data_IF_039300915436
#
_entry.id   IF_039300915436
#
_cell.length_a   1.000
_cell.length_b   1.000
_cell.length_c   1.000
_cell.angle_alpha   90.00
_cell.angle_beta   90.00
_cell.angle_gamma   90.00
#
_symmetry.space_group_name_H-M   'P 1'
#
loop_
_entity.id
_entity.type
_entity.pdbx_description
1 polymer ?
#
# COMPACT_ATOMS: atom_id res chain seq x y z
N UNK A 1 5.01 -0.57 -18.91
CA UNK A 1 5.27 -0.16 -19.86
C UNK A 1 6.62 1.10 -19.42
N UNK A 2 7.80 1.60 -19.86
CA UNK A 2 8.65 1.94 -18.90
C UNK A 2 8.29 3.67 -19.53
N UNK A 3 8.08 4.06 -18.67
CA UNK A 3 7.92 5.70 -18.19
C UNK A 3 8.69 6.47 -18.76
N UNK A 4 9.52 6.56 -19.65
CA UNK A 4 10.69 7.21 -20.12
C UNK A 4 10.33 7.71 -21.81
N UNK A 5 9.75 7.28 -22.31
CA UNK A 5 8.98 7.20 -23.94
C UNK A 5 8.74 8.19 -23.89
N UNK A 6 8.36 9.37 -24.06
CA UNK A 6 8.52 10.64 -24.85
C UNK A 6 8.26 12.08 -24.05
N UNK A 7 9.04 12.85 -24.37
CA UNK A 7 8.50 14.33 -24.32
C UNK A 7 10.32 14.84 -24.50
N UNK A 8 10.74 15.08 -25.69
CA UNK A 8 11.89 15.69 -25.99
C UNK A 8 10.84 17.16 -26.66
N UNK A 9 11.14 18.00 -26.41
CA UNK A 9 10.36 19.33 -27.19
C UNK A 9 11.05 20.24 -26.85
N UNK A 10 11.86 21.18 -28.09
CA UNK A 10 12.00 22.25 -28.41
C UNK A 10 13.68 22.97 -27.37
N UNK A 11 14.54 22.94 -28.33
CA UNK A 11 15.96 23.45 -27.86
C UNK A 11 15.70 24.74 -28.09
N UNK A 12 16.11 25.54 -27.00
CA UNK A 12 16.16 27.09 -27.50
C UNK A 12 17.87 27.78 -27.54
N UNK A 13 18.22 28.26 -28.40
CA UNK A 13 20.04 28.41 -28.17
C UNK A 13 20.17 29.40 -26.94
N UNK A 14 21.13 29.22 -26.50
CA UNK A 14 22.13 30.19 -25.61
C UNK A 14 23.57 29.81 -25.76
N UNK A 15 24.38 30.54 -26.68
CA UNK A 15 26.48 30.09 -26.41
C UNK A 15 26.64 30.75 -25.02
N UNK A 16 27.29 30.39 -24.01
CA UNK A 16 28.83 30.47 -23.56
C UNK A 16 29.83 29.71 -23.43
N UNK A 17 31.00 29.47 -23.52
CA UNK A 17 31.67 28.93 -23.00
C UNK A 17 32.13 28.75 -21.68
N UNK A 18 32.90 27.78 -20.67
CA UNK A 18 34.67 27.88 -20.84
C UNK A 18 34.66 26.23 -19.72
N UNK A 19 35.49 25.21 -20.00
CA UNK A 19 36.06 24.60 -19.31
C UNK A 19 36.38 22.67 -19.31
N UNK A 20 37.47 22.43 -19.48
CA UNK A 20 37.89 21.57 -19.99
C UNK A 20 37.72 20.27 -19.28
N UNK A 21 36.75 19.72 -19.53
CA UNK A 21 35.96 18.37 -19.17
C UNK A 21 34.81 17.57 -19.88
N UNK A 22 35.01 16.38 -19.63
CA UNK A 22 34.47 15.12 -20.69
C UNK A 22 32.63 15.56 -20.82
N UNK A 23 32.10 16.73 -21.56
CA UNK A 23 30.85 17.53 -21.64
C UNK A 23 30.88 17.16 -23.12
N UNK A 24 31.84 16.92 -23.81
CA UNK A 24 31.52 16.37 -25.32
C UNK A 24 30.81 15.46 -25.47
N UNK A 25 29.55 15.01 -26.37
CA UNK A 25 29.42 14.22 -27.33
C UNK A 25 30.03 13.86 -28.04
N UNK A 26 30.62 12.41 -28.84
CA UNK A 26 31.34 11.60 -29.68
C UNK A 26 30.79 11.16 -29.97
N UNK A 27 30.65 11.08 -31.86
CA UNK A 27 30.48 9.88 -32.72
C UNK A 27 31.44 8.46 -32.48
N UNK A 28 30.90 7.19 -32.70
CA UNK A 28 32.45 6.50 -32.87
C UNK A 28 33.74 6.73 -33.26
N UNK A 29 33.97 7.31 -34.23
CA UNK A 29 34.84 7.70 -35.03
C UNK A 29 35.24 9.13 -34.24
N UNK A 30 34.41 9.27 -33.01
CA UNK A 30 35.51 10.66 -32.50
C UNK A 30 35.63 12.38 -32.99
N UNK A 31 33.91 12.12 -34.03
CA UNK A 31 33.91 13.76 -34.03
C UNK A 31 32.34 13.98 -33.41
N UNK A 32 32.97 15.40 -32.78
CA UNK A 32 31.85 16.25 -31.99
C UNK A 32 30.31 15.88 -32.53
N UNK A 33 29.37 16.00 -31.81
CA UNK A 33 28.30 15.93 -31.95
C UNK A 33 27.43 16.71 -31.37
N UNK A 34 27.35 17.23 -29.69
CA UNK A 34 27.10 18.08 -29.33
C UNK A 34 27.77 18.22 -28.12
N UNK A 35 26.87 19.21 -26.53
CA UNK A 35 27.77 19.04 -25.86
C UNK A 35 26.65 18.98 -24.34
N UNK A 36 27.33 17.66 -23.71
CA UNK A 36 26.57 16.58 -22.76
C UNK A 36 25.88 17.50 -21.98
N UNK A 37 25.78 18.73 -21.25
CA UNK A 37 25.11 19.74 -20.62
C UNK A 37 23.85 19.94 -21.19
N UNK A 38 24.01 20.21 -22.50
CA UNK A 38 22.66 20.33 -23.27
C UNK A 38 21.31 19.43 -23.01
N UNK A 39 22.40 18.67 -23.65
CA UNK A 39 21.51 17.09 -22.99
C UNK A 39 20.36 16.93 -22.39
N UNK A 40 21.58 16.89 -20.84
CA UNK A 40 21.20 17.05 -19.33
C UNK A 40 20.32 17.98 -19.02
N UNK A 41 19.99 18.76 -19.56
CA UNK A 41 19.62 20.29 -19.55
C UNK A 41 17.97 19.83 -19.67
N UNK A 42 18.07 19.52 -21.30
CA UNK A 42 16.62 19.12 -21.84
C UNK A 42 16.19 17.67 -21.06
N UNK A 43 16.60 16.58 -20.62
CA UNK A 43 16.39 15.74 -19.86
C UNK A 43 15.56 16.59 -18.73
N UNK A 44 16.49 17.17 -18.11
CA UNK A 44 15.76 17.92 -16.52
C UNK A 44 14.16 18.78 -16.99
N UNK A 45 14.19 19.27 -18.16
CA UNK A 45 13.16 19.69 -18.57
C UNK A 45 12.08 18.83 -18.78
N UNK A 46 12.46 17.65 -19.46
CA UNK A 46 11.38 16.45 -19.62
C UNK A 46 10.59 15.81 -18.43
N UNK A 47 11.95 15.63 -17.69
CA UNK A 47 11.54 15.42 -16.38
C UNK A 47 10.71 16.68 -15.02
N UNK A 48 10.52 17.33 -15.77
CA UNK A 48 9.91 18.62 -14.64
C UNK A 48 10.56 18.72 -13.74
N UNK A 49 12.23 18.12 -13.49
CA UNK A 49 12.91 18.72 -12.56
C UNK A 49 13.65 20.25 -12.73
N UNK A 50 14.00 20.87 -11.00
CA UNK A 50 15.37 21.81 -11.49
C UNK A 50 16.27 21.42 -11.29
N UNK A 51 17.06 22.69 -11.79
CA UNK A 51 18.38 22.12 -12.50
C UNK A 51 19.29 21.21 -11.62
N UNK A 52 19.08 21.92 -10.35
CA UNK A 52 19.84 21.09 -9.10
C UNK A 52 19.55 19.83 -8.32
N UNK A 53 18.19 19.59 -9.21
CA UNK A 53 18.10 18.54 -8.83
C UNK A 53 18.74 16.73 -8.58
N UNK A 54 19.14 16.48 -7.58
CA UNK A 54 20.52 15.19 -7.22
C UNK A 54 20.02 13.99 -7.83
N UNK A 55 18.92 13.85 -8.05
CA UNK A 55 17.88 12.36 -8.38
C UNK A 55 17.81 12.86 -10.10
N UNK A 56 16.88 13.96 -10.55
CA UNK A 56 16.88 13.74 -11.26
C UNK A 56 18.45 14.39 -12.62
N UNK A 57 19.06 14.62 -11.73
CA UNK A 57 20.71 15.53 -12.46
C UNK A 57 21.38 13.45 -12.69
N UNK A 58 21.28 13.29 -11.71
CA UNK A 58 21.87 11.42 -11.92
C UNK A 58 21.09 10.57 -13.05
N UNK A 59 19.40 10.74 -13.26
CA UNK A 59 19.18 9.72 -14.05
C UNK A 59 19.51 10.33 -15.81
N UNK A 60 19.47 11.90 -15.53
CA UNK A 60 20.22 12.75 -16.76
C UNK A 60 21.44 12.00 -17.25
N UNK A 61 22.32 12.32 -16.26
CA UNK A 61 23.99 11.74 -16.74
C UNK A 61 23.56 10.76 -17.45
N UNK A 62 22.92 9.73 -16.43
CA UNK A 62 23.34 8.21 -16.63
C UNK A 62 22.52 8.37 -18.58
N UNK A 63 21.56 8.63 -18.58
CA UNK A 63 21.17 8.38 -19.73
C UNK A 63 21.88 8.99 -21.08
N UNK A 64 22.42 10.56 -20.89
CA UNK A 64 23.35 11.16 -21.90
C UNK A 64 24.77 10.41 -22.03
N UNK A 65 25.10 9.56 -20.82
CA UNK A 65 26.62 9.05 -20.69
C UNK A 65 25.89 7.59 -21.78
N UNK A 66 25.04 7.29 -22.01
CA UNK A 66 25.00 5.77 -22.68
C UNK A 66 25.20 6.24 -24.45
N UNK A 67 24.88 7.74 -24.71
CA UNK A 67 24.52 8.39 -25.76
C UNK A 67 26.43 7.91 -26.90
N UNK A 68 27.86 8.69 -25.46
CA UNK A 68 28.69 8.62 -26.48
C UNK A 68 29.20 7.62 -26.75
N UNK A 69 30.04 7.94 -28.06
CA UNK A 69 30.73 6.84 -28.94
C UNK A 69 29.51 5.87 -29.34
N UNK A 70 27.94 5.90 -28.95
CA UNK A 70 26.85 4.84 -29.67
C UNK A 70 27.12 5.23 -31.00
N UNK A 71 26.81 5.90 -31.82
CA UNK A 71 26.42 6.22 -32.83
C UNK A 71 27.44 6.77 -34.41
N UNK A 72 27.34 6.08 -35.26
CA UNK A 72 28.64 6.45 -36.90
C UNK A 72 27.77 7.79 -36.73
N UNK A 73 28.92 8.37 -37.36
CA UNK A 73 28.92 9.76 -38.36
C UNK A 73 28.14 9.50 -39.27
N UNK A 74 28.14 8.43 -40.06
CA UNK A 74 26.84 7.69 -41.01
C UNK A 74 25.33 8.41 -40.39
N UNK A 75 25.33 7.65 -39.17
CA UNK A 75 24.04 7.94 -38.69
C UNK A 75 23.53 8.85 -38.33
N UNK A 76 24.08 9.65 -37.46
CA UNK A 76 24.43 11.06 -37.10
C UNK A 76 23.85 12.05 -38.47
N UNK A 77 24.58 11.78 -39.64
CA UNK A 77 24.48 12.59 -40.85
C UNK A 77 23.31 12.65 -41.14
N UNK A 78 23.13 11.12 -41.55
CA UNK A 78 21.89 10.74 -41.91
C UNK A 78 20.53 11.32 -41.39
N UNK A 79 20.39 11.76 -39.70
CA UNK A 79 19.17 11.87 -39.11
C UNK A 79 19.45 13.54 -39.48
N UNK A 80 20.74 14.16 -39.39
CA UNK A 80 20.58 15.64 -39.30
C UNK A 80 20.16 16.09 -40.64
N UNK A 81 20.41 15.60 -41.76
CA UNK A 81 19.77 15.76 -43.39
C UNK A 81 18.17 15.57 -43.07
N UNK A 82 17.55 14.43 -42.58
CA UNK A 82 16.06 14.26 -42.49
C UNK A 82 15.43 15.11 -41.44
N UNK A 83 16.11 15.62 -40.12
CA UNK A 83 14.97 16.11 -39.20
C UNK A 83 15.77 17.17 -38.52
N UNK A 84 16.92 17.78 -39.48
CA UNK A 84 17.69 19.11 -38.74
C UNK A 84 18.01 18.89 -36.83
N UNK A 85 17.39 19.92 -36.21
CA UNK A 85 18.07 20.69 -34.95
C UNK A 85 17.05 18.93 -33.99
N UNK A 86 16.56 18.48 -34.44
CA UNK A 86 15.92 17.26 -33.89
C UNK A 86 16.64 15.62 -34.31
N UNK A 87 17.34 15.60 -34.78
CA UNK A 87 18.53 14.34 -35.33
C UNK A 87 18.70 13.39 -34.67
N UNK A 88 19.30 14.30 -33.25
CA UNK A 88 19.39 13.41 -32.36
C UNK A 88 18.59 12.87 -31.25
N UNK A 89 17.63 13.46 -31.21
CA UNK A 89 16.47 12.55 -30.60
C UNK A 89 15.81 11.90 -31.41
N UNK A 90 15.47 12.17 -33.05
CA UNK A 90 14.78 11.02 -33.91
C UNK A 90 15.91 9.55 -33.94
N UNK A 91 17.06 9.84 -33.97
CA UNK A 91 18.20 8.77 -33.93
C UNK A 91 17.89 7.73 -32.26
N UNK A 92 17.96 8.57 -31.37
CA UNK A 92 17.76 7.70 -30.10
C UNK A 92 16.49 7.16 -30.06
N UNK A 93 14.88 7.85 -30.58
CA UNK A 93 13.71 7.27 -30.48
C UNK A 93 14.03 6.25 -31.64
N UNK A 94 14.36 5.75 -32.42
CA UNK A 94 14.80 4.67 -33.45
C UNK A 94 15.60 3.84 -32.79
N UNK A 95 16.40 3.89 -32.00
CA UNK A 95 17.52 3.10 -31.67
C UNK A 95 16.72 1.76 -30.52
N UNK A 96 16.34 1.02 -30.84
CA UNK A 96 15.71 0.01 -29.95
C UNK A 96 16.24 -0.60 -28.64
N UNK A 97 18.24 -0.72 -28.99
CA UNK A 97 18.56 -1.11 -28.22
C UNK A 97 19.26 -0.25 -27.04
N UNK A 98 19.00 1.25 -26.97
CA UNK A 98 19.12 2.43 -26.03
C UNK A 98 17.99 2.03 -25.69
N UNK A 99 16.78 2.32 -26.01
CA UNK A 99 15.29 2.19 -25.59
C UNK A 99 15.16 1.01 -24.48
N UNK A 100 15.70 0.11 -24.95
CA UNK A 100 15.94 -1.04 -23.94
C UNK A 100 16.92 -1.07 -22.27
N UNK A 101 17.93 -0.29 -22.72
CA UNK A 101 19.02 0.23 -21.82
C UNK A 101 18.72 1.16 -20.87
N UNK A 102 17.59 2.51 -21.52
CA UNK A 102 17.85 3.41 -20.94
C UNK A 102 17.07 3.22 -19.56
N UNK A 103 15.95 2.48 -18.94
CA UNK A 103 15.39 2.03 -17.61
C UNK A 103 16.22 1.66 -16.48
N UNK A 104 17.52 0.99 -17.36
CA UNK A 104 18.14 0.63 -16.19
C UNK A 104 19.40 2.24 -15.11
N UNK A 105 18.82 3.06 -16.12
CA UNK A 105 19.31 4.47 -15.61
C UNK A 105 18.87 4.79 -14.01
N UNK A 106 17.50 4.24 -14.25
CA UNK A 106 16.65 4.32 -12.70
C UNK A 106 16.32 2.82 -12.15
N UNK A 107 16.39 1.77 -12.82
CA UNK A 107 16.47 -0.30 -11.97
C UNK A 107 17.42 0.07 -11.13
N UNK A 108 19.14 0.47 -11.84
CA UNK A 108 20.28 -0.37 -11.29
C UNK A 108 20.35 0.88 -9.92
N UNK A 109 20.13 2.20 -9.64
CA UNK A 109 20.38 2.76 -9.01
C UNK A 109 18.86 2.96 -7.57
N UNK A 110 19.10 2.09 -6.71
CA UNK A 110 17.68 1.90 -5.49
C UNK A 110 17.97 3.17 -4.60
N UNK A 111 18.64 3.97 -4.73
CA UNK A 111 18.71 5.39 -3.91
C UNK A 111 17.96 6.37 -4.41
N UNK A 112 17.74 6.70 -5.62
CA UNK A 112 17.05 7.22 -6.16
C UNK A 112 15.69 7.41 -5.66
N UNK A 113 15.81 9.37 -5.41
CA UNK A 113 13.88 9.45 -4.46
C UNK A 113 13.21 9.62 -6.42
N UNK A 114 12.39 8.55 -6.59
CA UNK A 114 11.44 8.58 -7.59
C UNK A 114 10.61 10.04 -7.50
N UNK A 115 9.60 9.56 -6.57
CA UNK A 115 9.05 10.94 -5.82
C UNK A 115 9.45 12.13 -6.11
N UNK A 116 10.80 12.54 -6.11
CA UNK A 116 11.37 14.43 -5.89
C UNK A 116 11.32 14.40 -7.86
N UNK A 117 10.72 13.73 -8.56
CA UNK A 117 10.85 13.85 -10.03
C UNK A 117 9.29 14.47 -10.57
N UNK A 118 8.76 15.36 -10.78
CA UNK A 118 7.75 15.78 -11.39
C UNK A 118 6.72 14.88 -12.06
N UNK A 119 7.77 14.77 -13.30
CA UNK A 119 6.84 13.98 -14.01
C UNK A 119 7.11 12.54 -13.38
N UNK A 120 7.72 11.74 -13.18
CA UNK A 120 7.62 10.66 -12.42
C UNK A 120 6.32 10.28 -11.51
N UNK A 121 6.05 11.66 -10.26
CA UNK A 121 5.06 11.48 -10.08
C UNK A 121 3.51 11.45 -10.62
N UNK A 122 3.57 12.44 -11.44
CA UNK A 122 2.58 12.69 -12.56
C UNK A 122 2.00 11.54 -13.05
N UNK A 123 2.69 10.46 -13.60
CA UNK A 123 2.74 8.98 -13.91
C UNK A 123 2.62 8.02 -13.53
N UNK A 124 2.94 8.21 -12.14
CA UNK A 124 2.84 7.25 -10.93
C UNK A 124 1.27 7.07 -10.67
N UNK A 125 0.72 8.03 -9.99
CA UNK A 125 -0.37 8.04 -9.48
C UNK A 125 -1.57 7.50 -10.35
N UNK A 126 -1.77 7.56 -11.27
CA UNK A 126 -2.70 6.61 -12.35
C UNK A 126 -2.36 5.37 -12.59
N UNK A 127 -1.04 5.34 -12.64
CA UNK A 127 -0.77 3.58 -12.47
C UNK A 127 -1.42 3.25 -10.89
N UNK A 128 -0.96 3.93 -9.82
CA UNK A 128 -1.42 3.77 -8.50
C UNK A 128 -2.70 3.20 -8.73
N UNK A 129 -3.95 4.14 -9.14
CA UNK A 129 -5.15 4.01 -8.80
C UNK A 129 -5.42 2.90 -10.04
N UNK A 130 -5.26 2.64 -11.09
CA UNK A 130 -5.50 1.04 -12.04
C UNK A 130 -4.47 -0.16 -11.26
N UNK A 131 -3.92 0.04 -10.43
CA UNK A 131 -3.41 -1.18 -9.78
C UNK A 131 -4.22 -1.49 -8.62
N UNK A 132 -4.47 -0.72 -8.06
CA UNK A 132 -5.39 -0.72 -6.87
C UNK A 132 -6.80 -1.17 -7.08
N UNK A 133 -7.65 -1.07 -8.34
CA UNK A 133 -8.86 -1.45 -9.03
C UNK A 133 -8.34 -2.78 -9.37
N UNK A 134 -7.51 -3.11 -9.76
CA UNK A 134 -7.03 -4.66 -10.48
C UNK A 134 -6.97 -5.86 -9.40
N UNK A 135 -6.46 -5.17 -8.29
CA UNK A 135 -6.01 -5.77 -6.85
C UNK A 135 -7.53 -5.62 -6.10
N UNK A 136 -8.78 -5.29 -6.15
CA UNK A 136 -10.04 -5.42 -5.28
C UNK A 136 -10.90 -6.00 -6.07
N UNK A 137 -11.44 -7.59 -5.45
CA UNK A 137 -12.51 -7.48 -6.05
C UNK A 137 -14.16 -6.41 -6.00
N UNK A 138 -13.88 -5.94 -5.31
CA UNK A 138 -14.95 -5.01 -4.68
C UNK A 138 -15.32 -3.61 -5.59
N UNK A 139 -16.39 -3.05 -6.24
CA UNK A 139 -16.29 -1.69 -6.80
C UNK A 139 -15.68 -0.93 -5.94
N UNK A 140 -14.71 0.34 -6.44
CA UNK A 140 -14.08 1.26 -5.79
C UNK A 140 -14.48 2.85 -6.06
N UNK A 141 -15.43 3.25 -5.61
CA UNK A 141 -15.81 4.75 -5.79
C UNK A 141 -14.58 5.37 -6.34
N UNK A 142 -14.88 6.21 -7.18
CA UNK A 142 -13.74 7.42 -8.18
C UNK A 142 -13.09 8.06 -6.75
N UNK A 143 -14.42 8.72 -5.47
CA UNK A 143 -14.17 9.70 -4.25
C UNK A 143 -13.07 9.11 -3.59
N UNK A 144 -13.22 7.60 -2.56
CA UNK A 144 -12.56 6.49 -2.24
C UNK A 144 -10.94 6.03 -2.90
N UNK A 145 -10.87 5.87 -4.35
CA UNK A 145 -9.97 6.05 -5.03
C UNK A 145 -8.99 7.12 -4.67
N UNK A 146 -9.19 8.45 -5.44
CA UNK A 146 -8.95 9.64 -5.19
C UNK A 146 -7.99 9.71 -3.79
N UNK A 147 -8.98 9.67 -2.83
CA UNK A 147 -8.43 9.76 -1.66
C UNK A 147 -7.11 9.06 -1.22
N UNK A 148 -7.51 7.51 -1.49
CA UNK A 148 -6.62 6.56 -0.71
C UNK A 148 -5.28 7.01 -1.81
N UNK A 149 -5.42 7.06 -3.37
CA UNK A 149 -4.19 7.79 -3.55
C UNK A 149 -3.52 8.60 -3.30
N UNK A 150 -3.73 9.74 -3.21
CA UNK A 150 -3.34 10.83 -2.33
C UNK A 150 -2.69 10.83 -0.98
N UNK A 151 -3.55 10.26 -0.29
CA UNK A 151 -2.54 9.58 0.73
C UNK A 151 -1.28 8.64 0.65
N UNK A 152 -1.47 7.91 -0.46
CA UNK A 152 -0.52 7.29 -0.49
C UNK A 152 0.93 7.61 -1.48
N UNK A 153 0.46 9.04 -1.95
CA UNK A 153 1.37 9.86 -2.80
C UNK A 153 1.99 10.60 -1.37
N UNK A 154 1.21 11.05 -0.56
CA UNK A 154 1.95 11.96 0.29
C UNK A 154 3.19 11.27 1.56
N UNK A 155 2.54 10.30 1.43
CA UNK A 155 3.55 8.97 2.05
C UNK A 155 5.07 9.05 1.36
N UNK A 156 5.07 8.54 0.42
CA UNK A 156 5.55 8.69 -0.80
C UNK A 156 6.67 9.47 -0.89
N UNK A 157 6.35 10.76 -0.86
CA UNK A 157 6.54 12.04 -1.23
C UNK A 157 7.36 12.47 0.48
N UNK A 158 6.82 12.22 1.71
CA UNK A 158 7.40 12.21 2.95
C UNK A 158 9.13 12.03 2.81
N UNK A 159 8.58 10.39 3.03
CA UNK A 159 9.49 9.34 2.33
C UNK A 159 10.89 9.25 2.11
N UNK A 160 10.69 9.79 1.02
CA UNK A 160 11.45 9.53 -0.60
C UNK A 160 11.42 7.81 -1.31
N UNK A 161 10.24 8.24 -1.86
CA UNK A 161 10.23 6.43 -2.53
C UNK A 161 11.07 6.54 -3.38
N UNK A 162 11.84 4.78 -3.36
CA UNK A 162 12.66 4.13 -3.92
C UNK A 162 12.36 3.15 -4.90
N UNK A 163 12.71 2.28 -5.81
CA UNK A 163 12.66 1.00 -6.32
C UNK A 163 12.91 0.57 -5.14
N UNK A 164 13.38 0.02 -4.20
CA UNK A 164 13.27 -0.81 -3.00
C UNK A 164 11.76 -0.55 -2.19
N UNK A 165 11.07 0.03 -2.63
CA UNK A 165 9.95 0.45 -1.64
C UNK A 165 8.67 -0.56 -2.78
N UNK A 166 8.93 -0.72 -4.06
CA UNK A 166 8.05 -1.08 -4.85
C UNK A 166 7.35 -2.46 -4.24
N UNK A 167 8.74 -3.26 -4.31
CA UNK A 167 8.19 -4.94 -3.54
C UNK A 167 7.50 -4.67 -2.52
N UNK A 168 7.97 -4.00 -1.45
CA UNK A 168 7.43 -3.58 0.16
C UNK A 168 6.28 -3.45 -0.26
N UNK A 169 5.43 -2.59 -1.45
CA UNK A 169 4.22 -2.42 -1.53
C UNK A 169 3.04 -3.62 -1.58
N UNK A 170 3.91 -4.49 -2.10
CA UNK A 170 2.54 -6.23 -2.07
C UNK A 170 3.17 -7.39 -1.37
N UNK A 171 4.64 -7.21 0.21
CA UNK A 171 4.47 -7.40 0.75
C UNK A 171 3.99 -6.95 1.96
N UNK A 172 3.26 -8.03 2.59
CA UNK A 172 1.77 -7.61 3.84
C UNK A 172 2.59 -7.65 4.91
N UNK A 173 4.60 -8.00 4.87
CA UNK A 173 5.14 -8.10 5.90
C UNK A 173 5.97 -6.42 6.12
N UNK A 174 5.56 -5.76 5.07
CA UNK A 174 6.83 -4.76 4.79
C UNK A 174 6.32 -3.67 6.14
N UNK A 175 7.16 -3.30 6.01
CA UNK A 175 6.77 -1.67 6.89
C UNK A 175 6.27 -0.64 6.17
N UNK A 176 6.56 -0.54 5.39
CA UNK A 176 5.72 0.18 4.40
C UNK A 176 4.31 0.18 3.62
N UNK A 177 4.11 -1.22 3.33
CA UNK A 177 2.70 -2.04 3.40
C UNK A 177 1.96 -1.45 4.74
N UNK A 178 1.83 -2.08 5.30
CA UNK A 178 1.31 -1.89 7.12
C UNK A 178 1.50 0.00 7.45
N UNK A 179 2.42 0.73 7.36
CA UNK A 179 2.26 1.59 6.87
C UNK A 179 1.20 2.63 6.07
N UNK A 180 1.14 2.18 5.15
CA UNK A 180 0.23 2.84 3.76
C UNK A 180 -1.01 1.93 4.58
N UNK A 181 -1.08 0.77 5.05
CA UNK A 181 -2.51 0.34 5.79
C UNK A 181 -2.94 1.19 6.45
N UNK A 182 -1.64 1.65 7.54
CA UNK A 182 -2.43 2.36 9.00
C UNK A 182 -2.45 3.96 8.89
N UNK A 183 -2.23 4.50 7.46
CA UNK A 183 -2.25 5.84 7.19
C UNK A 183 -3.20 6.23 6.35
N UNK A 184 -3.34 5.33 5.55
CA UNK A 184 -4.29 5.57 4.40
C UNK A 184 -5.40 4.86 4.54
N UNK A 185 -5.38 3.60 5.46
CA UNK A 185 -6.54 3.06 5.37
C UNK A 185 -7.04 1.80 4.38
N UNK A 186 -8.33 1.75 4.21
CA UNK A 186 -8.76 1.17 2.63
C UNK A 186 -9.10 1.02 1.59
N UNK A 187 -8.30 1.50 0.69
CA UNK A 187 -9.25 2.28 -1.01
C UNK A 187 -10.85 1.90 -1.08
N UNK A 188 -11.13 0.69 -0.41
CA UNK A 188 -12.56 0.18 -1.34
C UNK A 188 -13.82 0.64 0.14
N UNK A 189 -13.05 1.00 1.32
CA UNK A 189 -14.06 1.88 2.28
C UNK A 189 -13.68 3.00 2.61
N UNK A 190 -13.86 4.27 2.18
CA UNK A 190 -13.95 5.84 2.55
C UNK A 190 -12.80 6.20 3.79
N UNK A 191 -12.51 6.83 4.40
CA UNK A 191 -12.13 6.88 5.42
C UNK A 191 -13.11 6.93 6.89
N UNK A 192 -14.33 7.55 6.30
CA UNK A 192 -15.32 6.79 7.42
C UNK A 192 -15.92 5.67 7.57
N UNK A 193 -15.68 5.06 6.34
CA UNK A 193 -15.97 3.08 7.30
C UNK A 193 -14.44 2.38 7.44
N UNK A 194 -13.32 3.00 8.03
CA UNK A 194 -12.57 2.64 8.72
C UNK A 194 -12.86 2.43 10.29
N UNK A 195 -13.26 1.56 10.38
CA UNK A 195 -13.21 0.48 11.15
C UNK A 195 -11.86 -0.13 11.49
N UNK A 196 -10.99 0.31 11.08
CA UNK A 196 -9.68 1.26 11.89
C UNK A 196 -9.47 2.12 12.45
N UNK A 197 -10.22 3.37 12.40
CA UNK A 197 -10.44 3.87 13.25
C UNK A 197 -11.47 4.01 14.47
N UNK A 198 -10.47 2.92 15.45
CA UNK A 198 -11.13 3.12 16.72
C UNK A 198 -11.58 4.40 17.19
N UNK A 199 -13.05 4.94 16.79
CA UNK A 199 -13.63 5.61 17.84
C UNK A 199 -13.79 5.15 18.99
N UNK A 200 -13.83 5.56 20.57
CA UNK A 200 -13.98 5.17 21.73
C UNK A 200 -15.40 4.71 21.68
N UNK A 201 -16.26 3.26 21.69
CA UNK A 201 -17.69 2.89 21.27
C UNK A 201 -17.75 3.98 22.24
N UNK A 202 -19.27 4.19 22.22
CA UNK A 202 -20.19 5.11 23.04
C UNK A 202 -20.17 3.67 24.26
N UNK A 203 -20.11 4.13 25.09
CA UNK A 203 -20.43 3.23 26.53
C UNK A 203 -20.99 2.42 26.47
N UNK A 204 -22.43 2.88 25.43
CA UNK A 204 -23.62 1.82 25.92
C UNK A 204 -23.52 0.54 25.24
N UNK A 205 -22.34 0.31 24.34
CA UNK A 205 -22.34 -1.43 24.21
C UNK A 205 -21.75 -1.86 24.87
N UNK A 206 -21.14 -2.04 26.39
CA UNK A 206 -20.68 -2.88 27.51
C UNK A 206 -21.52 -2.44 28.66
N UNK A 207 -22.18 -3.42 28.66
CA UNK A 207 -23.30 -3.58 30.02
C UNK A 207 -22.58 -4.11 31.12
N UNK A 208 -22.37 -3.40 32.56
CA UNK A 208 -21.57 -3.93 33.62
C UNK A 208 -21.54 -2.87 34.58
N UNK A 209 -21.10 -3.10 35.95
CA UNK A 209 -21.07 -2.15 37.22
C UNK A 209 -19.66 -1.70 37.46
N UNK A 210 -18.76 -3.37 37.13
CA UNK A 210 -17.34 -3.14 37.70
C UNK A 210 -16.69 -1.94 35.97
N UNK A 211 -15.77 -0.84 37.03
CA UNK A 211 -15.28 -0.36 35.89
C UNK A 211 -14.04 -1.10 35.30
N UNK A 212 -13.72 -2.27 36.17
CA UNK A 212 -12.13 -3.55 35.47
C UNK A 212 -12.96 -4.54 35.86
N UNK A 213 -12.44 -5.56 35.52
CA UNK A 213 -12.88 -7.03 35.20
C UNK A 213 -11.31 -8.04 35.25
N UNK A 214 -11.12 -8.35 35.87
CA UNK A 214 -10.31 -9.76 35.72
C UNK A 214 -10.43 -10.91 35.50
N UNK A 215 -10.11 -11.79 34.69
CA UNK A 215 -10.93 -12.88 33.62
C UNK A 215 -10.15 -13.68 34.18
N UNK A 216 -10.09 -14.90 34.15
CA UNK A 216 -8.85 -16.27 33.97
C UNK A 216 -8.88 -16.03 32.98
N UNK A 217 -7.34 -16.43 32.40
CA UNK A 217 -7.60 -17.35 31.29
C UNK A 217 -7.14 -18.60 31.21
N UNK A 218 -7.17 -19.21 30.53
CA UNK A 218 -6.71 -20.68 30.11
C UNK A 218 -5.96 -20.52 29.04
N UNK A 219 -5.03 -21.29 29.41
CA UNK A 219 -3.19 -21.53 28.81
C UNK A 219 -3.78 -23.03 28.03
N UNK A 220 -3.53 -22.91 26.39
CA UNK A 220 -3.57 -23.97 25.65
C UNK A 220 -2.72 -24.08 24.79
N UNK A 221 -1.16 -25.18 24.72
CA UNK A 221 -0.67 -25.11 23.40
C UNK A 221 -0.10 -23.76 23.57
N UNK A 222 0.55 -22.90 24.24
CA UNK A 222 0.97 -21.59 24.20
C UNK A 222 -0.54 -20.35 23.47
N UNK A 223 -1.41 -20.81 23.54
CA UNK A 223 -3.08 -19.75 23.49
C UNK A 223 -3.53 -19.16 24.70
N UNK A 224 -3.36 -18.40 24.62
CA UNK A 224 -4.63 -17.87 25.55
C UNK A 224 -6.01 -17.65 24.97
N UNK A 225 -6.82 -18.44 26.25
CA UNK A 225 -8.30 -19.28 25.76
C UNK A 225 -8.96 -17.70 27.00
N UNK A 226 -9.98 -17.54 26.57
CA UNK A 226 -11.10 -17.43 27.61
C UNK A 226 -12.48 -17.89 27.29
N UNK A 227 -13.46 -17.95 28.57
CA UNK A 227 -14.82 -18.18 28.71
C UNK A 227 -15.82 -17.12 28.25
N UNK A 228 -16.48 -17.48 26.98
CA UNK A 228 -18.05 -16.86 26.58
C UNK A 228 -18.81 -17.21 27.03
N UNK A 229 -19.89 -16.55 27.88
CA UNK A 229 -21.69 -17.11 27.36
C UNK A 229 -22.37 -16.32 26.58
N UNK A 230 -22.86 -17.24 25.97
CA UNK A 230 -24.34 -16.89 25.28
C UNK A 230 -24.98 -17.45 25.33
N UNK A 231 -26.30 -16.83 25.60
CA UNK A 231 -27.32 -17.27 26.30
C UNK A 231 -26.84 -17.92 27.99
N UNK A 232 -27.69 -19.40 26.99
CA UNK A 232 -27.09 -20.88 28.28
C UNK A 232 -25.87 -21.26 28.28
N UNK A 233 -25.61 -21.16 26.67
CA UNK A 233 -24.03 -22.11 26.71
C UNK A 233 -22.49 -21.26 26.85
N UNK A 234 -21.79 -21.82 27.77
CA UNK A 234 -20.70 -21.15 27.51
C UNK A 234 -19.42 -22.17 27.09
N UNK A 235 -18.88 -21.49 26.09
CA UNK A 235 -17.78 -21.70 24.82
C UNK A 235 -16.01 -21.33 25.56
N UNK A 236 -14.96 -21.89 25.77
CA UNK A 236 -13.95 -21.72 25.61
C UNK A 236 -13.16 -20.99 24.39
N UNK A 237 -13.11 -19.78 24.11
CA UNK A 237 -12.75 -19.19 22.70
C UNK A 237 -11.07 -18.43 22.86
N UNK A 238 -10.59 -18.73 21.54
CA UNK A 238 -9.10 -18.00 21.64
C UNK A 238 -9.04 -17.16 21.52
N UNK A 239 -8.49 -16.62 22.33
CA UNK A 239 -7.67 -14.67 22.49
C UNK A 239 -7.05 -14.50 21.23
N UNK A 240 -7.60 -13.80 20.59
CA UNK A 240 -7.36 -13.68 18.76
C UNK A 240 -6.90 -11.42 18.85
N UNK A 241 -5.48 -11.43 19.11
CA UNK A 241 -5.85 -9.69 18.70
C UNK A 241 -5.24 -9.44 17.32
N UNK A 242 -5.08 -10.38 16.44
CA UNK A 242 -5.17 -10.48 14.87
C UNK A 242 -6.71 -10.84 14.55
N UNK A 243 -7.20 -11.12 15.31
CA UNK A 243 -8.22 -11.50 14.55
C UNK A 243 -9.43 -9.94 14.46
N UNK A 244 -10.21 -9.58 13.27
CA UNK A 244 -11.32 -8.61 13.10
C UNK A 244 -11.89 -9.03 14.16
N UNK A 245 -13.21 -9.45 13.84
CA UNK A 245 -14.18 -9.62 13.91
C UNK A 245 -14.18 -11.26 15.16
N UNK A 246 -15.58 -11.31 15.94
CA UNK A 246 -15.74 -12.39 16.57
C UNK A 246 -15.84 -13.55 15.36
N UNK A 247 -14.93 -15.03 15.20
CA UNK A 247 -15.31 -16.50 14.65
C UNK A 247 -15.42 -17.15 15.23
N UNK A 248 -17.18 -17.77 13.97
CA UNK A 248 -18.21 -18.95 14.84
C UNK A 248 -17.74 -20.09 13.62
N UNK A 249 -17.95 -21.49 13.95
CA UNK A 249 -18.68 -22.20 13.07
C UNK A 249 -19.56 -22.35 12.40
N UNK A 250 -20.50 -22.74 11.37
CA UNK A 250 -21.78 -22.43 10.67
C UNK A 250 -22.15 -23.28 11.34
N UNK A 251 -21.86 -24.41 12.08
CA UNK A 251 -22.69 -25.18 13.15
C UNK A 251 -23.31 -24.56 13.98
N UNK A 252 -22.28 -23.60 15.02
CA UNK A 252 -22.79 -22.85 15.88
C UNK A 252 -23.54 -21.58 15.91
N UNK A 253 -23.67 -21.14 14.58
CA UNK A 253 -24.51 -19.99 14.21
C UNK A 253 -25.80 -20.50 13.79
N UNK A 254 -25.92 -21.62 13.20
CA UNK A 254 -27.69 -22.26 13.44
C UNK A 254 -27.77 -22.97 14.75
N UNK A 255 -27.41 -23.17 15.44
CA UNK A 255 -27.30 -23.66 16.59
C UNK A 255 -28.20 -22.00 17.66
N UNK A 256 -26.93 -21.04 17.69
CA UNK A 256 -27.74 -19.61 17.30
C UNK A 256 -29.04 -19.15 17.35
N UNK A 257 -29.45 -19.51 15.93
CA UNK A 257 -30.45 -19.19 15.09
C UNK A 257 -31.51 -20.19 15.81
N UNK A 258 -31.30 -21.36 15.90
CA UNK A 258 -32.27 -22.05 16.59
C UNK A 258 -33.06 -21.99 18.00
N UNK A 259 -31.87 -21.54 19.06
CA UNK A 259 -32.10 -21.29 20.49
C UNK A 259 -32.76 -19.50 20.65
N UNK A 260 -33.09 -18.81 18.95
CA UNK A 260 -33.22 -17.87 19.19
C UNK A 260 -32.03 -16.38 19.39
N UNK A 261 -31.02 -16.67 19.54
CA UNK A 261 -29.96 -15.67 20.41
C UNK A 261 -29.15 -15.07 18.98
N UNK A 262 -29.71 -15.58 17.51
CA UNK A 262 -29.60 -15.00 16.67
C UNK A 262 -30.83 -14.63 15.91
N UNK A 263 -31.25 -13.62 15.06
CA UNK A 263 -32.62 -13.90 14.11
C UNK A 263 -32.23 -13.63 12.61
N UNK A 264 -33.02 -13.63 11.68
CA UNK A 264 -32.15 -13.64 10.20
C UNK A 264 -31.99 -11.98 9.99
N UNK A 265 -32.63 -10.84 10.86
CA UNK A 265 -32.54 -9.58 11.25
C UNK A 265 -31.34 -9.30 11.06
N UNK A 266 -30.59 -10.24 12.02
CA UNK A 266 -29.24 -9.53 12.40
C UNK A 266 -27.85 -10.24 11.65
N UNK A 267 -28.65 -10.42 10.00
CA UNK A 267 -27.40 -10.90 8.88
C UNK A 267 -27.33 -9.61 8.53
N UNK A 268 -26.04 -8.89 8.91
CA UNK A 268 -25.20 -7.90 7.93
C UNK A 268 -24.61 -8.34 6.70
N UNK A 269 -24.72 -9.30 6.36
CA UNK A 269 -24.36 -9.36 4.78
C UNK A 269 -23.21 -10.22 5.04
N UNK A 270 -22.05 -10.60 3.80
CA UNK A 270 -21.13 -11.44 3.83
C UNK A 270 -19.42 -10.43 3.96
N UNK A 271 -18.33 -10.59 4.55
CA UNK A 271 -16.84 -10.26 4.59
C UNK A 271 -15.74 -10.87 4.22
N UNK A 272 -14.87 -10.76 3.83
CA UNK A 272 -13.55 -11.27 3.34
C UNK A 272 -12.89 -10.96 4.27
N UNK A 273 -12.22 -12.09 4.77
CA UNK A 273 -11.37 -12.08 5.57
C UNK A 273 -10.21 -12.84 5.40
N UNK A 274 -8.60 -12.23 5.95
CA UNK A 274 -7.46 -12.70 5.20
C UNK A 274 -6.97 -13.09 6.18
N UNK A 275 -7.03 -14.88 5.95
CA UNK A 275 -6.39 -15.52 6.66
C UNK A 275 -4.69 -15.26 6.83
N UNK A 276 -3.87 -15.76 7.95
CA UNK A 276 -2.47 -15.94 8.46
C UNK A 276 -1.93 -16.88 7.14
N UNK A 277 -2.45 -17.62 6.38
CA UNK A 277 -1.75 -18.17 5.16
C UNK A 277 -2.04 -17.84 3.90
N UNK A 278 -2.40 -16.38 3.79
CA UNK A 278 -2.54 -15.52 3.05
C UNK A 278 -3.89 -15.82 2.06
N UNK A 279 -4.90 -16.59 2.07
CA UNK A 279 -6.32 -16.94 1.53
C UNK A 279 -7.13 -15.89 2.43
N UNK A 280 -8.08 -15.53 1.02
CA UNK A 280 -8.89 -14.74 1.67
C UNK A 280 -10.31 -15.82 1.47
N UNK A 281 -10.96 -15.94 2.73
CA UNK A 281 -12.55 -16.08 3.06
C UNK A 281 -13.40 -15.41 2.92
N UNK A 282 -14.73 -15.88 2.30
CA UNK A 282 -15.99 -15.00 2.37
C UNK A 282 -16.44 -15.59 3.53
N UNK A 283 -16.91 -14.81 4.88
CA UNK A 283 -17.43 -14.97 6.07
C UNK A 283 -19.16 -14.72 5.67
N UNK A 284 -19.79 -14.93 6.46
CA UNK A 284 -21.20 -14.82 6.46
C UNK A 284 -21.07 -14.19 7.80
N UNK A 285 -21.78 -12.18 7.99
CA UNK A 285 -21.67 -11.72 9.27
C UNK A 285 -23.18 -11.25 9.79
N UNK A 286 -23.01 -11.52 11.32
CA UNK A 286 -24.50 -11.36 12.29
C UNK A 286 -23.69 -10.29 12.57
N UNK A 287 -24.81 -9.27 13.39
CA UNK A 287 -24.83 -8.76 14.77
C UNK A 287 -25.71 -9.17 16.08
N UNK A 288 -24.51 -9.50 16.71
CA UNK A 288 -25.16 -10.05 17.92
C UNK A 288 -25.12 -9.41 18.92
N UNK A 289 -26.15 -9.55 20.14
CA UNK A 289 -25.55 -9.05 21.28
C UNK A 289 -26.12 -9.85 22.36
N UNK A 290 -25.86 -9.84 23.98
CA UNK A 290 -25.76 -11.09 24.80
C UNK A 290 -24.73 -11.63 25.49
N UNK A 291 -23.36 -11.12 24.65
CA UNK A 291 -22.12 -11.88 24.96
C UNK A 291 -21.71 -11.60 26.14
N UNK A 292 -21.83 -12.57 27.34
CA UNK A 292 -20.95 -12.20 28.48
C UNK A 292 -19.79 -12.77 28.78
N UNK A 293 -18.47 -11.91 29.04
CA UNK A 293 -17.32 -11.79 29.52
C UNK A 293 -17.20 -11.81 30.80
N UNK A 294 -16.57 -12.29 31.92
CA UNK A 294 -16.54 -12.23 33.30
C UNK A 294 -18.25 -11.51 33.85
N UNK A 295 -17.86 -10.39 34.21
CA UNK A 295 -18.94 -9.54 34.59
C UNK A 295 -19.83 -8.52 33.49
N UNK A 296 -19.26 -8.32 32.52
CA UNK A 296 -19.69 -7.98 31.08
C UNK A 296 -20.94 -8.37 30.51
N UNK A 297 -21.71 -7.90 29.89
CA UNK A 297 -22.33 -8.44 29.06
C UNK A 297 -22.19 -7.23 27.72
N UNK A 298 -21.94 -7.76 26.91
CA UNK A 298 -21.59 -7.25 25.23
C UNK A 298 -22.45 -7.19 24.32
N UNK A 299 -22.82 -5.92 23.93
CA UNK A 299 -24.34 -5.70 22.99
C UNK A 299 -23.39 -5.25 21.60
N UNK A 300 -24.33 -5.30 19.84
CA UNK A 300 -24.14 -4.58 19.13
C UNK A 300 -22.25 -5.39 18.90
N UNK A 301 -22.17 -6.37 18.63
CA UNK A 301 -20.96 -7.04 17.81
C UNK A 301 -21.10 -7.80 16.39
N UNK A 302 -19.79 -7.95 15.97
CA UNK A 302 -19.81 -8.34 14.85
C UNK A 302 -19.47 -9.88 14.84
N UNK A 303 -20.42 -11.03 14.16
CA UNK A 303 -19.89 -12.08 14.60
C UNK A 303 -19.71 -13.05 12.93
N UNK A 304 -18.62 -13.14 12.42
CA UNK A 304 -18.52 -14.04 11.68
C UNK A 304 -18.54 -15.64 11.28
N UNK A 305 -18.98 -15.96 10.41
CA UNK A 305 -19.27 -17.05 10.48
C UNK A 305 -18.74 -17.77 9.17
N UNK A 306 -17.91 -18.91 9.33
CA UNK A 306 -17.13 -19.52 8.34
C UNK A 306 -17.35 -21.12 8.76
N UNK A 307 -17.52 -22.15 7.56
CA UNK A 307 -17.56 -23.72 7.73
C UNK A 307 -16.29 -24.04 7.83
N UNK A 308 -14.89 -23.49 7.59
CA UNK A 308 -13.80 -23.59 7.80
C UNK A 308 -13.06 -23.59 9.55
N UNK A 309 -14.02 -22.65 9.85
CA UNK A 309 -13.36 -22.66 11.47
C UNK A 309 -13.44 -24.04 12.78
N UNK A 310 -12.53 -24.35 13.16
CA UNK A 310 -12.16 -25.17 14.08
C UNK A 310 -12.36 -24.60 15.98
N UNK A 311 -11.81 -23.65 15.50
CA UNK A 311 -11.50 -22.70 16.95
C UNK A 311 -12.20 -21.60 17.08
N UNK A 312 -12.97 -21.58 17.76
CA UNK A 312 -13.74 -19.45 18.19
C UNK A 312 -12.90 -18.74 18.17
N UNK A 313 -12.59 -17.68 17.42
CA UNK A 313 -11.52 -16.68 17.94
C UNK A 313 -12.56 -15.53 18.72
N UNK A 314 -12.33 -15.05 19.62
CA UNK A 314 -12.52 -13.69 20.43
C UNK A 314 -11.25 -12.28 19.65
N UNK A 315 -11.72 -11.63 18.36
CA UNK A 315 -11.15 -10.66 17.58
C UNK A 315 -11.33 -9.48 18.54
N UNK A 316 -10.63 -8.64 17.66
CA UNK A 316 -10.91 -6.83 17.75
C UNK A 316 -11.95 -6.21 18.25
N UNK A 317 -13.27 -6.93 17.46
CA UNK A 317 -14.29 -6.20 17.79
C UNK A 317 -15.06 -6.24 19.05
N UNK A 318 -14.86 -7.21 19.87
CA UNK A 318 -14.63 -7.61 20.94
C UNK A 318 -14.17 -6.36 22.11
N UNK A 319 -12.79 -7.22 21.82
CA UNK A 319 -11.41 -5.72 22.89
C UNK A 319 -11.33 -4.44 22.62
N UNK A 320 -11.95 -4.20 21.66
CA UNK A 320 -11.75 -2.76 21.15
C UNK A 320 -13.45 -2.14 21.38
N UNK A 321 -14.50 -2.92 22.34
CA UNK A 321 -15.75 -2.27 23.14
C UNK A 321 -15.07 -1.59 24.72
N UNK A 322 -13.94 -1.86 25.15
CA UNK A 322 -13.15 -1.75 26.43
C UNK A 322 -12.24 -0.52 25.90
N UNK A 323 -11.91 0.38 27.34
CA UNK A 323 -11.32 1.29 27.35
C UNK A 323 -9.74 0.82 26.97
N UNK A 324 -8.99 -0.25 27.66
CA UNK A 324 -7.86 -0.91 27.78
C UNK A 324 -8.45 -2.21 27.78
N UNK A 325 -7.84 -3.26 27.07
CA UNK A 325 -7.55 -4.41 27.53
C UNK A 325 -6.10 -5.24 27.48
N UNK A 326 -5.95 -5.80 28.26
CA UNK A 326 -4.16 -6.51 28.82
C UNK A 326 -4.24 -8.00 29.05
N UNK A 327 -3.74 -8.50 28.26
CA UNK A 327 -3.08 -10.03 28.84
C UNK A 327 -1.94 -9.83 29.96
N UNK A 328 -2.08 -10.47 31.24
CA UNK A 328 -1.40 -10.29 32.34
C UNK A 328 -0.79 -12.19 32.11
N UNK A 329 0.41 -12.39 31.52
CA UNK A 329 0.82 -13.20 31.88
C UNK A 329 1.69 -14.27 33.51
N UNK A 330 1.77 -13.02 34.22
CA UNK A 330 1.75 -13.82 35.63
C UNK A 330 0.62 -13.97 36.63
N UNK A 331 -0.59 -13.22 36.09
CA UNK A 331 -1.51 -13.58 36.59
C UNK A 331 -2.64 -14.51 35.75
N UNK A 332 -2.22 -15.01 34.30
CA UNK A 332 -2.91 -15.68 33.52
C UNK A 332 -4.23 -15.29 33.39
N UNK A 333 -4.54 -13.65 33.13
CA UNK A 333 -5.57 -13.48 33.18
C UNK A 333 -6.17 -12.08 31.76
N UNK A 334 -7.24 -12.04 31.41
CA UNK A 334 -7.26 -11.08 30.67
C UNK A 334 -8.09 -9.52 31.67
N UNK A 335 -7.77 -8.82 31.88
CA UNK A 335 -7.64 -7.29 32.37
C UNK A 335 -8.25 -6.37 31.29
N UNK A 336 -10.16 -6.17 31.67
CA UNK A 336 -11.02 -5.46 30.88
C UNK A 336 -11.33 -4.11 31.45
N UNK A 337 -11.48 -3.32 31.25
CA UNK A 337 -11.60 -1.70 31.78
C UNK A 337 -12.44 -0.80 30.78
N UNK A 338 -13.58 -0.83 31.47
CA UNK A 338 -15.15 -0.04 30.52
C UNK A 338 -14.53 1.33 29.61
#
# INVERSE_FOLDING_TARGET
MPIIISFFLVICTALQAQEINNDNLYTREGIFITKKRLLIASCLKSLQADKDDPDATKICDCQVSLLNNRYTRKEVEAYTVMYKEQALIRLMEADSKLQQTIPACVEKDSSLNLFAIPAFVQSFRPRLATSIRQSYKQEISQSNLQEYCNCVMDVFTKRGFTLRDEKSLSDPNSLLYNELAYTCGSPVRGKEDAGYIWQYPSQSSVVGNKLTDTIQTIQIANTTRVKVRIGKDEYVWLLDSGASDLLVSGTYAKQLLQDGLLKQDDLIGNGNYLLADGREIACRRYRINGIQIGSYILNDIVLAVSDEVRHFLLGKSVLNKFSSWTVDNRLNALILVK
#
